data_IF_656745288037
#
_entry.id   IF_656745288037
#
_cell.length_a   1.000
_cell.length_b   1.000
_cell.length_c   1.000
_cell.angle_alpha   90.00
_cell.angle_beta   90.00
_cell.angle_gamma   90.00
#
_symmetry.space_group_name_H-M   'P 1'
#
loop_
_entity.id
_entity.type
_entity.pdbx_description
1 polymer ?
#
# COMPACT_ATOMS: atom_id res chain seq x y z
N UNK A 1 46.37 35.15 33.14
CA UNK A 1 47.00 34.86 31.34
C UNK A 1 45.73 33.64 31.38
N UNK A 2 44.72 34.24 30.67
CA UNK A 2 44.14 33.26 29.84
C UNK A 2 44.26 32.11 29.77
N UNK A 3 43.11 31.10 30.61
CA UNK A 3 42.71 29.53 30.04
C UNK A 3 41.47 29.36 29.71
N UNK A 4 40.86 30.24 29.47
CA UNK A 4 39.25 30.17 28.85
C UNK A 4 38.92 29.85 27.55
N UNK A 5 39.63 30.73 26.71
CA UNK A 5 38.71 29.98 25.28
C UNK A 5 38.96 29.00 25.07
N UNK A 6 39.65 28.10 24.86
CA UNK A 6 39.55 26.62 24.10
C UNK A 6 38.94 25.35 25.34
N UNK A 7 38.32 25.82 26.43
CA UNK A 7 37.09 25.21 27.32
C UNK A 7 35.91 25.60 26.07
N UNK A 8 35.32 26.75 26.07
CA UNK A 8 34.43 27.67 25.89
C UNK A 8 33.90 26.85 24.12
N UNK A 9 35.03 26.80 23.37
CA UNK A 9 34.93 26.10 22.20
C UNK A 9 35.04 25.11 21.58
N UNK A 10 35.39 24.36 22.31
CA UNK A 10 35.24 22.91 22.57
C UNK A 10 33.61 22.08 23.07
N UNK A 11 32.76 23.44 23.66
CA UNK A 11 31.76 23.06 24.50
C UNK A 11 30.63 23.81 23.62
N UNK A 12 31.15 24.77 22.33
CA UNK A 12 29.86 25.37 22.18
C UNK A 12 29.94 24.24 20.32
N UNK A 13 31.12 23.62 20.17
CA UNK A 13 31.18 23.06 19.06
C UNK A 13 30.65 21.46 19.15
N UNK A 14 30.62 21.11 20.21
CA UNK A 14 29.68 19.64 21.02
C UNK A 14 28.45 20.22 21.40
N UNK A 15 27.94 21.46 21.69
CA UNK A 15 26.65 22.07 21.58
C UNK A 15 25.77 21.96 20.46
N UNK A 16 26.99 22.40 19.20
CA UNK A 16 26.33 22.33 17.86
C UNK A 16 26.05 21.00 17.20
N UNK A 17 27.09 19.95 17.49
CA UNK A 17 26.62 18.82 17.10
C UNK A 17 25.59 18.02 17.90
N UNK A 18 25.62 18.43 19.27
CA UNK A 18 24.19 17.36 19.71
C UNK A 18 23.11 18.05 19.11
N UNK A 19 22.94 19.55 18.75
CA UNK A 19 21.87 20.29 18.36
C UNK A 19 21.31 20.09 17.19
N UNK A 20 22.53 19.83 15.92
CA UNK A 20 21.80 19.07 14.68
C UNK A 20 21.77 17.41 14.89
N UNK A 21 22.20 16.75 16.14
CA UNK A 21 21.60 15.36 15.91
C UNK A 21 20.31 15.51 16.51
N UNK A 22 19.64 16.22 17.42
CA UNK A 22 18.07 16.40 17.48
C UNK A 22 17.68 16.84 16.46
N UNK A 23 17.95 17.82 15.49
CA UNK A 23 17.66 18.42 14.51
C UNK A 23 17.38 17.27 13.70
N UNK A 24 18.09 16.38 13.60
CA UNK A 24 17.94 15.17 12.85
C UNK A 24 17.05 14.52 12.92
N UNK A 25 17.11 13.50 14.47
CA UNK A 25 16.13 13.10 15.37
C UNK A 25 14.46 13.10 15.07
N UNK A 26 14.69 14.75 15.24
CA UNK A 26 13.28 15.48 15.27
C UNK A 26 12.68 15.33 13.85
N UNK A 27 13.48 15.36 12.68
CA UNK A 27 13.16 15.80 10.99
C UNK A 27 12.30 14.14 10.30
N UNK A 28 13.45 13.06 11.53
CA UNK A 28 13.15 11.38 10.99
C UNK A 28 12.02 11.09 11.46
N UNK A 29 11.25 11.88 13.13
CA UNK A 29 9.69 11.47 13.28
C UNK A 29 8.38 12.43 12.27
N UNK A 30 9.06 13.20 11.38
CA UNK A 30 8.44 13.72 10.37
C UNK A 30 7.98 12.94 9.01
N UNK A 31 6.94 12.29 8.38
CA UNK A 31 6.34 12.19 7.74
C UNK A 31 6.86 12.47 6.13
N UNK A 32 7.59 12.22 5.30
CA UNK A 32 7.61 13.12 3.91
C UNK A 32 5.79 12.93 3.52
N UNK A 33 5.81 13.58 2.18
CA UNK A 33 4.58 13.67 1.50
C UNK A 33 4.01 12.31 1.18
N UNK A 34 4.86 11.57 0.40
CA UNK A 34 4.92 10.60 0.20
C UNK A 34 4.78 9.40 0.98
N UNK A 35 5.33 9.88 2.47
CA UNK A 35 4.93 8.16 3.24
C UNK A 35 3.85 8.48 3.79
N UNK A 36 2.79 10.16 3.77
CA UNK A 36 1.44 10.19 4.44
C UNK A 36 0.41 10.03 3.12
N UNK A 37 0.47 9.78 2.20
CA UNK A 37 -0.05 9.33 0.94
C UNK A 37 0.26 7.63 1.12
N UNK A 38 1.07 7.06 1.49
CA UNK A 38 1.30 6.05 1.92
C UNK A 38 0.41 5.68 3.48
N UNK A 39 0.65 6.39 4.02
CA UNK A 39 -0.40 6.39 5.16
C UNK A 39 -2.00 5.99 4.97
N UNK A 40 -2.02 7.24 3.78
CA UNK A 40 -3.67 7.04 3.91
C UNK A 40 -4.30 6.17 2.96
N UNK A 41 -3.40 5.43 1.91
CA UNK A 41 -4.01 4.43 1.35
C UNK A 41 -3.47 3.39 2.23
N UNK A 42 -2.93 3.09 3.10
CA UNK A 42 -3.19 2.01 4.39
C UNK A 42 -4.09 2.04 4.88
N UNK A 43 -4.41 3.16 5.43
CA UNK A 43 -5.99 3.43 6.27
C UNK A 43 -6.91 3.03 5.23
N UNK A 44 -7.32 3.03 3.58
CA UNK A 44 -7.99 2.91 3.40
C UNK A 44 -8.20 1.35 2.90
N UNK A 45 -7.13 0.73 2.91
CA UNK A 45 -7.00 -0.68 2.81
C UNK A 45 -7.65 -1.11 4.43
N UNK A 46 -7.38 -0.67 5.45
CA UNK A 46 -8.10 -1.08 6.63
C UNK A 46 -9.24 -1.02 6.96
N UNK A 47 -10.14 0.32 6.35
CA UNK A 47 -11.23 0.52 6.32
C UNK A 47 -11.85 -0.46 5.34
N UNK A 48 -11.63 -0.49 4.30
CA UNK A 48 -12.08 -1.69 3.08
C UNK A 48 -12.79 -2.88 4.11
N UNK A 49 -11.69 -3.54 4.40
CA UNK A 49 -11.55 -5.13 4.83
C UNK A 49 -12.10 -4.81 5.47
N UNK A 50 -11.84 -4.31 6.77
CA UNK A 50 -13.10 -4.23 8.10
C UNK A 50 -14.05 -4.10 7.62
N UNK A 51 -14.32 -3.47 6.60
CA UNK A 51 -15.83 -3.00 6.12
C UNK A 51 -16.23 -4.64 5.53
N UNK A 52 -15.63 -4.74 4.57
CA UNK A 52 -16.06 -6.31 4.25
C UNK A 52 -16.22 -7.40 5.16
N UNK A 53 -15.62 -7.35 6.40
CA UNK A 53 -15.75 -8.17 7.54
C UNK A 53 -17.16 -8.19 8.47
N UNK A 54 -17.29 -7.14 8.26
CA UNK A 54 -18.66 -6.67 9.04
C UNK A 54 -19.71 -7.33 7.78
N UNK A 55 -19.56 -7.11 6.62
CA UNK A 55 -20.94 -7.62 5.67
C UNK A 55 -20.55 -8.68 5.46
N UNK A 56 -19.79 -9.75 5.47
CA UNK A 56 -19.65 -11.00 5.28
C UNK A 56 -20.02 -11.95 6.59
N UNK A 57 -19.76 -11.55 7.59
CA UNK A 57 -19.66 -11.89 8.82
C UNK A 57 -18.29 -12.59 9.58
N UNK A 58 -17.10 -11.75 8.96
CA UNK A 58 -15.61 -12.76 9.19
C UNK A 58 -15.18 -11.66 10.10
N UNK A 59 -14.48 -12.85 11.29
CA UNK A 59 -14.15 -12.07 12.57
C UNK A 59 -14.78 -11.04 13.09
N UNK A 60 -16.52 -11.44 13.48
CA UNK A 60 -17.74 -10.27 13.60
C UNK A 60 -17.40 -10.07 15.16
N UNK A 61 -16.45 -10.46 16.05
CA UNK A 61 -16.43 -10.05 17.67
C UNK A 61 -15.92 -8.70 17.67
N UNK A 62 -14.65 -8.74 16.20
CA UNK A 62 -14.07 -7.12 16.54
C UNK A 62 -13.93 -6.33 15.35
N UNK A 63 -14.77 -6.75 13.88
CA UNK A 63 -14.71 -6.74 12.50
C UNK A 63 -15.77 -5.11 12.57
N UNK A 64 -16.74 -5.41 13.73
CA UNK A 64 -17.36 -3.70 13.49
C UNK A 64 -16.41 -2.55 14.57
N UNK A 65 -16.09 -2.69 15.31
CA UNK A 65 -15.29 -1.88 15.91
C UNK A 65 -14.07 -1.61 15.28
N UNK A 66 -13.64 -2.15 15.03
CA UNK A 66 -12.29 -2.37 13.78
C UNK A 66 -12.59 -1.57 12.84
N UNK A 67 -14.03 -1.67 11.79
CA UNK A 67 -14.48 -0.54 10.78
C UNK A 67 -14.54 0.68 10.99
N UNK A 68 -15.46 0.74 12.50
CA UNK A 68 -16.10 1.95 13.02
C UNK A 68 -15.16 3.03 13.34
N UNK A 69 -13.17 2.51 13.80
CA UNK A 69 -12.29 3.32 13.73
C UNK A 69 -11.49 3.24 12.45
N UNK A 70 -11.41 2.24 12.04
CA UNK A 70 -10.65 2.69 10.55
C UNK A 70 -11.17 3.67 9.74
N UNK A 71 -12.31 4.00 9.45
CA UNK A 71 -13.28 4.92 8.52
C UNK A 71 -13.53 6.07 9.45
N UNK A 72 -12.99 6.03 10.31
CA UNK A 72 -12.79 7.67 11.39
C UNK A 72 -11.75 8.19 9.89
N UNK A 73 -10.60 7.97 9.64
CA UNK A 73 -9.76 8.42 8.76
C UNK A 73 -10.26 8.65 7.44
N UNK A 74 -10.53 7.96 6.68
CA UNK A 74 -11.54 7.68 5.36
C UNK A 74 -12.46 7.73 5.19
N UNK A 75 -12.91 8.84 4.60
CA UNK A 75 -14.33 8.74 4.15
C UNK A 75 -14.90 7.92 3.11
N UNK A 76 -14.16 7.94 1.77
CA UNK A 76 -14.21 6.55 0.26
C UNK A 76 -13.06 6.14 -0.18
N UNK A 77 -12.51 4.78 0.93
CA UNK A 77 -11.43 4.08 0.34
C UNK A 77 -11.16 3.96 -0.68
N UNK A 78 -12.41 3.41 -1.83
CA UNK A 78 -12.43 3.06 -2.87
C UNK A 78 -11.71 4.28 -3.82
N UNK A 79 -12.45 5.15 -3.63
CA UNK A 79 -12.30 6.89 -4.59
C UNK A 79 -10.91 7.07 -4.33
N UNK A 80 -10.42 7.42 -3.04
CA UNK A 80 -9.07 7.48 -2.69
C UNK A 80 -8.07 6.91 -3.16
N UNK A 81 -7.82 5.47 -3.04
CA UNK A 81 -6.87 4.21 -3.69
C UNK A 81 -7.07 4.27 -5.26
N UNK A 82 -8.54 4.28 -6.18
CA UNK A 82 -8.39 4.44 -7.30
C UNK A 82 -7.86 5.88 -7.79
N UNK A 83 -8.00 6.91 -7.21
CA UNK A 83 -7.64 8.30 -7.09
C UNK A 83 -6.01 8.01 -7.67
N UNK A 84 -5.17 7.55 -6.49
CA UNK A 84 -4.22 7.28 -6.33
C UNK A 84 -3.45 6.41 -7.43
N UNK A 85 -4.17 5.49 -7.88
CA UNK A 85 -4.03 4.73 -8.93
C UNK A 85 -4.18 5.14 -10.45
N UNK A 86 -4.77 6.28 -10.54
CA UNK A 86 -5.27 6.63 -11.78
C UNK A 86 -3.86 7.57 -12.09
N UNK A 87 -3.53 8.57 -10.86
CA UNK A 87 -2.45 9.40 -10.72
C UNK A 87 -1.53 8.86 -11.30
N UNK A 88 -0.71 7.74 -10.61
CA UNK A 88 0.29 6.78 -10.60
C UNK A 88 0.09 6.26 -12.12
N UNK A 89 -0.93 6.78 -13.03
CA UNK A 89 -0.98 5.96 -14.40
C UNK A 89 -0.86 7.35 -15.22
N UNK A 90 -1.31 8.48 -15.18
CA UNK A 90 -1.15 9.49 -16.09
C UNK A 90 -0.10 10.34 -15.69
N UNK A 91 0.37 10.20 -14.91
CA UNK A 91 2.25 10.61 -14.53
C UNK A 91 3.22 10.63 -15.51
N UNK A 92 3.84 11.53 -15.73
CA UNK A 92 5.09 11.61 -16.76
C UNK A 92 6.11 11.34 -15.95
N UNK A 93 7.49 10.84 -16.52
CA UNK A 93 9.04 10.47 -15.66
C UNK A 93 9.20 11.81 -16.00
N UNK A 94 8.45 13.14 -15.80
CA UNK A 94 8.92 14.72 -15.67
C UNK A 94 8.34 15.47 -14.49
N UNK A 95 7.08 14.78 -13.98
CA UNK A 95 6.09 14.97 -13.33
C UNK A 95 6.70 15.17 -12.01
N UNK A 96 7.77 15.72 -11.44
CA UNK A 96 8.46 15.93 -10.47
C UNK A 96 8.03 16.58 -9.05
N UNK A 97 6.74 17.51 -9.90
CA UNK A 97 6.13 18.87 -9.00
C UNK A 97 4.63 19.29 -9.07
N UNK A 98 3.99 18.27 -9.40
CA UNK A 98 2.44 17.97 -9.70
C UNK A 98 2.01 18.54 -7.66
N UNK A 99 2.26 19.80 -7.30
CA UNK A 99 1.94 19.83 -6.42
C UNK A 99 0.70 20.39 -5.43
N UNK A 100 0.01 20.21 -6.55
CA UNK A 100 -1.94 20.92 -6.13
C UNK A 100 -2.50 19.29 -5.97
N UNK A 101 -2.87 18.51 -6.96
CA UNK A 101 -3.34 17.32 -6.42
C UNK A 101 -3.43 16.22 -5.39
N UNK A 102 -1.65 16.67 -4.90
CA UNK A 102 -1.27 16.14 -3.60
C UNK A 102 -1.03 16.97 -2.64
N UNK A 103 -2.45 18.03 -2.65
CA UNK A 103 -2.52 18.47 -1.00
C UNK A 103 -3.67 18.06 -0.62
N UNK A 104 -4.43 17.63 -1.42
CA UNK A 104 -5.96 16.85 -1.12
C UNK A 104 -5.72 15.42 0.06
N UNK A 105 -4.77 14.81 -0.17
CA UNK A 105 -4.46 13.16 0.00
C UNK A 105 -4.02 13.65 1.71
N UNK A 106 -2.79 14.89 1.92
CA UNK A 106 -1.75 15.61 2.56
C UNK A 106 -3.13 15.82 3.94
N UNK A 107 -4.15 16.28 3.44
CA UNK A 107 -5.41 16.49 4.54
C UNK A 107 -6.13 15.91 5.74
N UNK A 108 -5.74 14.31 4.36
CA UNK A 108 -6.96 13.51 4.80
C UNK A 108 -6.03 12.67 6.29
N UNK A 109 -4.61 12.72 6.35
CA UNK A 109 -3.88 12.39 7.18
C UNK A 109 -3.67 12.73 8.24
N UNK A 110 -4.15 13.77 8.82
CA UNK A 110 -3.39 13.84 10.02
C UNK A 110 -2.25 13.99 10.60
N UNK A 111 -1.21 14.70 11.90
CA UNK A 111 -0.36 14.86 12.05
C UNK A 111 0.19 13.65 11.83
N UNK A 112 1.43 14.60 10.81
CA UNK A 112 2.56 13.71 10.29
C UNK A 112 3.81 13.13 10.68
N UNK A 113 3.22 12.53 11.61
CA UNK A 113 4.35 11.68 12.55
C UNK A 113 4.59 10.71 12.54
N UNK A 114 6.03 9.81 12.56
CA UNK A 114 6.02 8.11 12.34
C UNK A 114 5.02 7.13 13.23
N UNK A 115 4.60 7.85 13.85
CA UNK A 115 3.80 7.19 14.73
C UNK A 115 2.21 6.59 13.97
N UNK A 116 2.38 7.25 13.15
CA UNK A 116 0.72 6.73 11.99
C UNK A 116 1.40 5.98 11.32
N UNK A 117 2.33 5.73 10.62
CA UNK A 117 2.58 4.98 9.96
C UNK A 117 2.83 3.67 10.74
N UNK A 118 3.51 3.65 11.85
CA UNK A 118 3.92 2.41 12.99
C UNK A 118 2.56 1.77 13.40
N UNK A 119 1.32 2.56 13.60
CA UNK A 119 -0.33 2.12 13.96
C UNK A 119 -0.83 1.39 12.40
N UNK A 120 -0.68 1.97 11.39
CA UNK A 120 -1.09 1.57 10.09
C UNK A 120 -0.66 0.31 9.75
N UNK A 121 1.04 0.33 10.12
CA UNK A 121 1.85 -1.23 9.59
C UNK A 121 0.95 -2.01 11.07
N UNK A 122 0.96 -1.87 12.00
CA UNK A 122 0.07 -2.73 13.24
C UNK A 122 -0.68 -3.36 12.69
N UNK A 123 -1.67 -2.12 11.89
CA UNK A 123 -3.16 -2.83 11.96
C UNK A 123 -3.31 -4.04 10.69
N UNK A 124 -2.01 -3.39 9.75
CA UNK A 124 -1.80 -4.60 8.22
C UNK A 124 -1.58 -5.89 8.74
N UNK A 125 -0.56 -5.64 9.67
CA UNK A 125 0.00 -7.06 10.38
C UNK A 125 -1.38 -8.21 11.16
N UNK A 126 -2.02 -7.19 11.83
CA UNK A 126 -3.22 -7.53 12.66
C UNK A 126 -4.41 -8.02 11.29
N UNK A 127 -4.20 -7.86 10.26
CA UNK A 127 -5.51 -8.45 9.10
C UNK A 127 -4.65 -9.54 8.28
N UNK A 128 -3.44 -9.49 8.75
CA UNK A 128 -2.49 -10.99 7.85
C UNK A 128 -2.47 -11.62 8.77
N UNK A 129 -2.12 -11.20 10.20
CA UNK A 129 -2.39 -12.46 11.53
C UNK A 129 -3.36 -13.11 11.54
N UNK A 130 -4.82 -12.21 11.03
CA UNK A 130 -6.31 -12.81 11.19
C UNK A 130 -6.50 -13.66 9.81
N UNK A 131 -5.55 -13.66 8.93
CA UNK A 131 -5.47 -14.46 7.59
C UNK A 131 -6.85 -13.63 7.25
N UNK A 132 -7.37 -12.01 7.29
CA UNK A 132 -8.65 -11.45 6.60
C UNK A 132 -8.85 -11.47 4.99
N UNK A 133 -7.65 -11.41 4.51
CA UNK A 133 -8.00 -11.34 2.97
C UNK A 133 -8.44 -12.68 2.39
N UNK A 134 -7.56 -13.84 2.70
CA UNK A 134 -8.28 -15.27 2.63
C UNK A 134 -9.43 -15.50 2.95
N UNK A 135 -10.25 -15.59 4.51
CA UNK A 135 -11.29 -15.52 4.60
C UNK A 135 -12.33 -14.96 4.23
N UNK A 136 -12.09 -13.19 3.71
CA UNK A 136 -13.04 -12.67 2.63
C UNK A 136 -13.14 -13.40 1.58
N UNK A 137 -12.22 -14.11 0.79
CA UNK A 137 -12.31 -14.42 -0.32
C UNK A 137 -12.84 -15.88 -0.63
N UNK A 138 -13.31 -16.59 -0.19
CA UNK A 138 -13.90 -17.59 0.49
C UNK A 138 -15.32 -17.50 0.96
N UNK A 139 -15.47 -16.12 1.97
CA UNK A 139 -16.67 -15.87 2.24
C UNK A 139 -17.38 -15.29 0.92
N UNK A 140 -16.56 -14.82 -0.35
CA UNK A 140 -17.04 -13.64 -1.48
C UNK A 140 -17.83 -15.12 -1.83
N UNK A 141 -16.95 -15.81 -2.77
CA UNK A 141 -17.21 -16.64 -3.37
C UNK A 141 -17.65 -17.78 -2.72
N UNK A 142 -18.07 -18.07 -2.01
CA UNK A 142 -19.12 -18.41 -0.82
C UNK A 142 -20.96 -17.74 -1.42
N UNK A 143 -20.63 -16.54 -1.15
CA UNK A 143 -21.39 -15.58 -1.77
C UNK A 143 -21.92 -15.77 -3.37
N UNK A 144 -21.80 -15.72 -4.02
CA UNK A 144 -21.83 -16.41 -5.56
C UNK A 144 -22.18 -17.36 -5.94
N UNK A 145 -21.88 -18.62 -5.23
CA UNK A 145 -22.77 -20.21 -5.45
C UNK A 145 -24.23 -19.67 -5.21
N UNK A 146 -24.91 -19.66 -4.32
CA UNK A 146 -26.19 -19.44 -3.85
C UNK A 146 -26.80 -19.00 -5.30
N UNK A 147 -26.41 -17.37 -5.48
CA UNK A 147 -26.93 -16.57 -6.68
C UNK A 147 -26.69 -17.69 -8.11
N UNK A 148 -25.58 -18.28 -8.03
CA UNK A 148 -26.38 -19.18 -9.67
C UNK A 148 -26.91 -19.99 -9.31
N UNK A 149 -27.34 -20.91 -8.30
CA UNK A 149 -28.51 -21.98 -8.32
C UNK A 149 -29.95 -21.33 -8.27
N UNK A 150 -29.90 -19.98 -8.16
CA UNK A 150 -31.10 -19.28 -9.06
C UNK A 150 -31.47 -19.12 -9.77
N UNK A 151 -30.61 -18.33 -10.22
CA UNK A 151 -30.59 -18.49 -11.73
C UNK A 151 -30.82 -19.08 -12.84
N UNK A 152 -30.05 -20.57 -12.48
CA UNK A 152 -30.50 -22.09 -12.85
C UNK A 152 -31.89 -22.21 -12.80
N UNK A 153 -32.88 -21.58 -12.33
CA UNK A 153 -34.33 -22.39 -12.30
C UNK A 153 -34.99 -22.00 -13.46
N UNK A 154 -35.02 -21.95 -14.52
CA UNK A 154 -35.49 -21.60 -15.75
C UNK A 154 -35.00 -23.02 -16.63
N UNK A 155 -36.12 -24.12 -16.66
CA UNK A 155 -36.46 -25.44 -17.11
C UNK A 155 -35.53 -25.77 -18.75
N UNK A 156 -34.52 -26.13 -18.36
CA UNK A 156 -34.07 -27.34 -19.49
C UNK A 156 -33.00 -27.94 -19.21
N UNK A 157 -33.25 -28.92 -18.32
CA UNK A 157 -32.03 -29.98 -18.38
C UNK A 157 -30.70 -30.34 -19.56
N UNK A 158 -29.84 -29.72 -19.53
CA UNK A 158 -28.66 -30.16 -20.35
C UNK A 158 -27.03 -30.19 -18.77
N UNK A 159 -27.15 -31.24 -18.27
CA UNK A 159 -25.65 -31.10 -18.20
C UNK A 159 -24.56 -30.99 -18.77
N UNK A 160 -23.73 -29.84 -17.92
CA UNK A 160 -22.59 -29.09 -18.98
C UNK A 160 -21.60 -30.95 -19.03
N UNK A 161 -21.28 -30.49 -20.51
CA UNK A 161 -20.33 -31.21 -20.96
C UNK A 161 -18.86 -31.08 -20.01
N UNK A 162 -18.09 -32.07 -19.74
CA UNK A 162 -17.16 -32.20 -19.06
C UNK A 162 -15.59 -31.23 -19.83
N UNK A 163 -15.42 -30.51 -19.46
CA UNK A 163 -14.50 -29.81 -20.25
C UNK A 163 -14.77 -28.37 -20.15
N UNK A 164 -15.83 -27.63 -20.12
CA UNK A 164 -15.96 -26.51 -20.16
C UNK A 164 -15.80 -25.66 -18.51
N UNK A 165 -14.37 -24.96 -18.99
CA UNK A 165 -13.80 -24.27 -17.55
C UNK A 165 -14.61 -22.92 -17.83
N UNK A 166 -15.97 -23.00 -17.19
CA UNK A 166 -16.68 -21.77 -16.53
C UNK A 166 -15.24 -20.62 -16.53
N UNK A 167 -14.91 -19.65 -17.15
CA UNK A 167 -14.63 -18.77 -16.89
C UNK A 167 -15.06 -18.19 -15.75
N UNK A 168 -14.98 -18.15 -14.04
CA UNK A 168 -15.48 -17.81 -13.22
C UNK A 168 -15.74 -16.72 -13.18
N UNK A 169 -17.26 -15.93 -13.61
CA UNK A 169 -17.57 -14.58 -13.76
C UNK A 169 -17.50 -14.06 -12.34
N UNK A 170 -16.57 -12.93 -12.00
CA UNK A 170 -16.22 -12.25 -10.78
C UNK A 170 -17.43 -12.01 -9.93
N UNK A 171 -18.30 -11.96 -9.13
CA UNK A 171 -19.17 -10.92 -8.60
C UNK A 171 -18.73 -9.45 -8.52
N UNK A 172 -19.70 -8.79 -8.33
CA UNK A 172 -19.55 -7.02 -8.61
C UNK A 172 -18.09 -6.64 -7.41
N UNK A 173 -18.57 -6.99 -5.71
CA UNK A 173 -17.41 -7.36 -5.03
C UNK A 173 -16.22 -7.53 -5.07
N UNK A 174 -15.73 -8.86 -5.96
CA UNK A 174 -14.94 -9.63 -6.06
C UNK A 174 -14.13 -8.69 -7.91
N UNK A 175 -14.76 -7.80 -8.33
CA UNK A 175 -14.35 -6.83 -9.35
C UNK A 175 -13.88 -6.07 -8.76
N UNK A 176 -14.36 -5.45 -7.48
CA UNK A 176 -14.45 -4.04 -6.95
C UNK A 176 -13.05 -4.67 -6.25
N UNK A 177 -12.74 -5.25 -5.74
CA UNK A 177 -11.76 -6.20 -4.21
C UNK A 177 -10.73 -6.22 -5.73
N UNK A 178 -10.85 -6.46 -6.83
CA UNK A 178 -9.69 -6.40 -7.82
C UNK A 178 -9.63 -5.47 -8.41
N UNK A 179 -10.03 -4.21 -8.98
CA UNK A 179 -9.39 -3.06 -9.35
C UNK A 179 -9.01 -2.06 -8.05
N UNK A 180 -9.47 -2.34 -6.93
CA UNK A 180 -8.45 -2.11 -5.55
C UNK A 180 -7.31 -2.45 -5.29
N UNK A 181 -7.45 -3.23 -5.68
CA UNK A 181 -5.88 -3.82 -5.78
C UNK A 181 -4.90 -3.82 -6.69
N UNK A 182 -5.30 -3.37 -7.83
CA UNK A 182 -4.86 -3.10 -9.15
C UNK A 182 -4.57 -1.63 -8.98
N UNK A 183 -5.07 -0.87 -8.38
CA UNK A 183 -4.68 0.72 -7.92
C UNK A 183 -3.90 1.08 -7.31
N UNK A 184 -3.68 -0.08 -6.14
CA UNK A 184 -2.51 -0.47 -4.68
C UNK A 184 -1.26 -0.59 -6.06
N UNK A 185 -1.30 -1.70 -6.87
CA UNK A 185 0.01 -2.07 -7.47
C UNK A 185 0.48 -1.26 -8.24
N UNK A 186 -0.53 -0.46 -9.21
CA UNK A 186 -0.15 0.86 -10.14
C UNK A 186 0.70 1.84 -9.79
N UNK A 187 -0.03 2.64 -8.18
CA UNK A 187 0.95 3.04 -7.34
C UNK A 187 2.32 2.91 -6.78
N UNK A 188 2.53 1.84 -6.05
CA UNK A 188 3.67 1.00 -5.83
C UNK A 188 4.49 0.98 -6.88
N UNK A 189 4.36 0.20 -8.06
CA UNK A 189 5.56 0.22 -8.93
C UNK A 189 5.86 1.74 -10.01
N UNK A 190 4.98 2.66 -9.82
CA UNK A 190 5.06 4.00 -9.99
C UNK A 190 5.80 4.80 -9.24
N UNK A 191 5.93 4.53 -8.32
CA UNK A 191 6.90 4.67 -6.49
C UNK A 191 8.21 4.04 -6.94
N UNK A 192 8.16 2.83 -7.18
CA UNK A 192 9.17 2.21 -6.92
C UNK A 192 10.51 2.38 -8.07
N UNK A 193 9.59 2.61 -9.66
CA UNK A 193 10.23 3.17 -10.74
C UNK A 193 10.91 4.70 -10.03
N UNK A 194 9.71 5.46 -10.13
CA UNK A 194 10.49 6.89 -9.74
C UNK A 194 11.77 6.80 -8.71
N UNK A 195 11.97 5.92 -7.56
CA UNK A 195 13.16 5.73 -7.00
C UNK A 195 13.90 5.07 -7.04
N UNK A 196 13.75 4.17 -8.19
CA UNK A 196 15.25 3.22 -8.90
C UNK A 196 14.88 1.93 -8.19
N UNK A 197 14.26 1.78 -7.23
CA UNK A 197 14.17 0.65 -7.12
C UNK A 197 13.47 -0.50 -7.69
N UNK A 198 14.18 -1.75 -7.69
CA UNK A 198 13.90 -2.78 -8.89
C UNK A 198 14.32 -2.46 -10.39
N UNK A 199 15.27 -1.74 -10.43
CA UNK A 199 15.43 -1.00 -12.24
C UNK A 199 14.64 -1.71 -13.03
N UNK A 200 15.18 -3.07 -12.81
CA UNK A 200 15.38 -4.06 -13.90
C UNK A 200 13.62 -4.38 -14.54
N UNK A 201 12.90 -4.66 -13.20
CA UNK A 201 11.58 -4.78 -13.14
C UNK A 201 10.86 -3.81 -12.83
N UNK A 202 10.74 -2.51 -12.60
CA UNK A 202 9.86 -1.88 -12.10
C UNK A 202 9.27 -1.03 -12.65
N UNK A 203 9.91 -0.69 -13.93
CA UNK A 203 8.98 0.04 -15.41
C UNK A 203 8.28 -1.57 -15.95
N UNK A 204 8.62 -2.43 -16.25
CA UNK A 204 7.98 -3.25 -17.01
C UNK A 204 6.43 -3.85 -16.12
N UNK A 205 6.30 -4.13 -15.08
CA UNK A 205 5.59 -4.34 -13.86
C UNK A 205 4.65 -3.11 -13.72
N UNK A 206 5.34 -1.89 -13.84
CA UNK A 206 4.42 -0.74 -14.42
C UNK A 206 3.66 -0.65 -15.03
N UNK A 207 4.13 -0.81 -16.61
CA UNK A 207 3.71 -1.40 -17.59
C UNK A 207 2.52 -2.30 -17.66
N UNK A 208 2.91 -3.40 -17.70
CA UNK A 208 1.79 -4.12 -17.04
C UNK A 208 0.60 -3.67 -16.43
N UNK A 209 0.48 -2.84 -15.55
CA UNK A 209 -0.64 -2.84 -14.54
C UNK A 209 -1.03 -1.78 -15.00
N UNK A 210 -0.48 -0.90 -15.79
CA UNK A 210 -1.38 0.31 -16.68
C UNK A 210 -2.14 -0.34 -17.93
N UNK A 211 -1.46 -1.22 -18.41
CA UNK A 211 -2.26 -2.05 -19.87
C UNK A 211 -3.47 -2.91 -19.43
N UNK A 212 -3.55 -3.01 -18.27
CA UNK A 212 -4.66 -3.86 -17.75
C UNK A 212 -6.00 -2.92 -17.29
N UNK A 213 -6.12 -1.88 -16.60
CA UNK A 213 -6.57 -0.82 -16.19
C UNK A 213 -7.69 -0.38 -17.30
N UNK A 214 -8.19 -0.93 -18.30
CA UNK A 214 -8.84 -0.58 -19.36
C UNK A 214 -9.91 -1.27 -20.06
N UNK A 215 -9.97 -2.66 -18.86
CA UNK A 215 -11.05 -4.36 -19.37
C UNK A 215 -11.79 -4.27 -17.83
N UNK A 216 -12.75 -4.64 -17.78
CA UNK A 216 -13.62 -5.43 -16.95
C UNK A 216 -12.79 -6.57 -16.28
N UNK A 217 -12.87 -6.43 -14.48
CA UNK A 217 -11.76 -7.74 -14.46
C UNK A 217 -12.24 -9.16 -14.95
N UNK A 218 -11.34 -9.32 -15.26
CA UNK A 218 -11.63 -11.29 -15.53
C UNK A 218 -10.63 -12.02 -14.31
N UNK A 219 -11.50 -13.23 -14.58
CA UNK A 219 -10.76 -14.29 -13.37
C UNK A 219 -9.07 -14.30 -13.55
N UNK A 220 -8.98 -14.67 -14.46
CA UNK A 220 -7.53 -14.32 -15.12
C UNK A 220 -6.67 -13.13 -13.96
N UNK A 221 -7.18 -11.83 -14.44
CA UNK A 221 -6.85 -10.65 -13.73
C UNK A 221 -6.66 -10.47 -12.29
N UNK A 222 -8.03 -11.03 -11.59
CA UNK A 222 -8.02 -11.90 -9.91
C UNK A 222 -6.64 -12.02 -10.00
N UNK A 223 -5.88 -13.63 -10.37
CA UNK A 223 -5.22 -14.38 -9.87
C UNK A 223 -3.64 -13.46 -10.03
N UNK A 224 -3.71 -12.66 -11.39
CA UNK A 224 -2.49 -11.81 -11.75
C UNK A 224 -2.36 -10.96 -10.21
N UNK A 225 -3.30 -10.42 -9.91
CA UNK A 225 -3.22 -9.24 -8.85
C UNK A 225 -2.79 -9.92 -7.73
N UNK A 226 -3.36 -10.95 -6.92
CA UNK A 226 -2.56 -11.96 -5.63
C UNK A 226 -1.32 -12.15 -6.21
N UNK A 227 -1.22 -12.58 -7.60
CA UNK A 227 0.79 -13.05 -7.81
C UNK A 227 1.30 -11.65 -7.70
N UNK A 228 0.89 -10.26 -7.88
CA UNK A 228 1.35 -8.89 -8.06
C UNK A 228 1.99 -8.35 -6.57
N UNK A 229 0.22 -8.86 -5.53
CA UNK A 229 0.89 -8.58 -4.53
C UNK A 229 1.91 -9.28 -3.44
N UNK A 230 1.82 -10.46 -4.30
CA UNK A 230 2.85 -11.35 -3.38
C UNK A 230 4.35 -11.07 -3.99
N UNK A 231 4.33 -10.90 -5.10
CA UNK A 231 6.09 -10.32 -5.75
C UNK A 231 6.12 -9.04 -4.47
N UNK A 232 5.41 -8.09 -4.37
CA UNK A 232 5.73 -6.90 -3.74
C UNK A 232 6.50 -7.42 -2.55
N UNK A 233 5.73 -7.88 -1.87
CA UNK A 233 6.00 -8.37 -0.53
C UNK A 233 7.07 -9.76 -0.38
N UNK A 234 7.88 -9.93 -1.69
CA UNK A 234 8.60 -11.32 -1.59
C UNK A 234 10.00 -10.22 -2.02
N UNK A 235 9.52 -9.49 -2.62
CA UNK A 235 11.14 -8.43 -3.10
C UNK A 235 11.15 -7.58 -2.02
N UNK A 236 10.09 -6.93 -0.95
CA UNK A 236 10.54 -6.16 -0.11
C UNK A 236 10.16 -4.45 -0.78
N UNK A 237 9.56 -4.61 -1.61
CA UNK A 237 9.69 -3.13 -2.30
C UNK A 237 9.07 -2.34 -1.41
N UNK A 238 7.64 -2.47 -0.47
CA UNK A 238 7.51 -1.35 0.32
C UNK A 238 8.67 -0.91 1.75
N UNK A 239 9.24 -2.00 2.19
CA UNK A 239 10.66 -1.78 2.81
C UNK A 239 11.84 -0.81 2.00
N UNK A 240 12.00 -1.16 0.81
CA UNK A 240 12.84 -0.25 0.32
C UNK A 240 12.89 1.00 -0.34
N UNK A 241 11.25 1.21 -0.48
CA UNK A 241 10.72 2.62 -0.42
C UNK A 241 10.55 3.19 0.49
N UNK A 242 10.51 2.68 1.95
CA UNK A 242 10.68 3.43 3.14
C UNK A 242 11.87 4.17 3.46
N UNK A 243 13.01 3.01 3.10
CA UNK A 243 14.32 3.09 3.63
C UNK A 243 15.19 4.10 2.39
N UNK A 244 14.86 4.22 1.14
CA UNK A 244 15.24 5.67 0.54
C UNK A 244 14.72 6.56 0.51
N UNK A 245 13.22 6.66 1.10
CA UNK A 245 13.02 7.79 1.44
C UNK A 245 13.34 8.36 2.69
N UNK A 246 13.79 7.49 3.65
CA UNK A 246 15.21 7.64 4.49
C UNK A 246 16.09 8.24 4.33
N UNK A 247 16.91 7.99 3.48
CA UNK A 247 18.13 7.42 3.34
C UNK A 247 19.11 9.61 2.99
N UNK A 248 18.37 10.13 2.85
CA UNK A 248 18.85 11.57 2.87
C UNK A 248 18.76 12.16 4.29
N UNK A 249 17.99 11.42 4.93
CA UNK A 249 17.93 11.52 6.41
C UNK A 249 19.40 10.77 7.69
N UNK A 250 20.19 10.48 6.71
CA UNK A 250 21.13 9.75 6.72
C UNK A 250 22.44 10.00 7.01
N UNK A 251 23.08 11.08 7.65
CA UNK A 251 24.29 11.64 7.71
C UNK A 251 25.55 10.88 7.38
N UNK A 252 25.36 9.90 8.77
CA UNK A 252 26.27 8.52 8.99
C UNK A 252 26.53 7.53 8.23
N UNK A 253 25.35 7.95 7.00
CA UNK A 253 25.73 6.56 5.91
C UNK A 253 26.47 6.91 4.95
N UNK A 254 28.06 7.15 5.46
CA UNK A 254 29.02 6.76 4.54
C UNK A 254 29.51 5.57 3.83
N UNK A 255 29.06 5.46 2.35
CA UNK A 255 28.54 4.63 1.55
C UNK A 255 30.05 3.70 1.07
N UNK A 256 30.41 3.14 2.22
CA UNK A 256 31.76 2.45 2.21
C UNK A 256 32.21 0.82 2.90
N UNK A 257 30.86 0.44 3.00
CA UNK A 257 30.94 -1.30 3.13
C UNK A 257 29.40 -1.84 3.47
N UNK A 258 28.58 -2.18 2.51
CA UNK A 258 27.68 -3.28 2.12
C UNK A 258 27.98 -4.19 1.52
N UNK A 259 29.06 -5.19 1.72
CA UNK A 259 29.17 -6.35 0.83
C UNK A 259 27.68 -6.98 0.20
N UNK A 260 28.02 -7.16 -0.81
CA UNK A 260 26.86 -7.69 -1.93
C UNK A 260 26.42 -8.79 -1.67
N UNK A 261 25.23 -8.79 -1.13
CA UNK A 261 24.60 -10.12 -0.85
C UNK A 261 24.86 -11.06 -1.72
N UNK A 262 26.04 -11.85 -1.37
CA UNK A 262 26.15 -12.93 -2.65
C UNK A 262 25.22 -14.15 -2.27
N UNK A 263 24.54 -14.60 -3.54
CA UNK A 263 23.71 -16.26 -3.53
C UNK A 263 24.26 -16.95 -2.44
N UNK A 264 23.09 -17.69 -2.14
CA UNK A 264 23.42 -18.86 -1.39
C UNK A 264 21.52 -19.30 -1.24
#
# INVERSE_FOLDING_TARGET
MLRYPAFSLVARDEAKTALEKLRLMTQRMILTREEMEEVALKRCWLARYWGLCVRHGVHAEIAEAKYKFWSTFVHDPEKVVRAAGEKAKDESDHDLDDTEAQQDLSELSGEGNIENMLFVEQGLRELTSLKVEEALAIAMAQHRRPNVLKAGFSDDLKLPIEGQCDAFELSKEEAEDVSFKQAWLTYIWRRAKRHEIEPDIADERLQFWISQNSKTPTSQVAVDVERGLAEIKKLGIETQLWEESRKELDPDGDNSKMPRRTDF
#
